data_IF_920686544422
#
_entry.id   IF_920686544422
#
_cell.length_a   1.000
_cell.length_b   1.000
_cell.length_c   1.000
_cell.angle_alpha   90.00
_cell.angle_beta   90.00
_cell.angle_gamma   90.00
#
_symmetry.space_group_name_H-M   'P 1'
#
loop_
_entity.id
_entity.type
_entity.pdbx_description
1 polymer ?
#
# COMPACT_ATOMS: atom_id res chain seq x y z
N UNK A 1 11.34 -12.64 13.49
CA UNK A 1 12.09 -11.48 13.61
C UNK A 1 13.58 -11.15 12.43
N UNK A 2 13.37 -10.27 12.15
CA UNK A 2 14.81 -9.96 11.31
C UNK A 2 15.93 -9.97 12.23
N UNK A 3 17.21 -10.16 12.18
CA UNK A 3 18.45 -9.84 12.71
C UNK A 3 19.08 -9.05 12.36
N UNK A 4 19.27 -9.46 10.84
CA UNK A 4 20.20 -8.80 9.91
C UNK A 4 19.96 -9.15 8.31
N UNK A 5 19.77 -7.86 7.52
CA UNK A 5 18.98 -7.91 5.73
C UNK A 5 19.77 -8.99 5.43
N UNK A 6 19.10 -9.48 4.37
CA UNK A 6 19.49 -10.86 3.69
C UNK A 6 19.54 -11.81 4.31
N UNK A 7 18.53 -11.75 5.02
CA UNK A 7 18.38 -13.35 6.23
C UNK A 7 17.29 -13.82 6.73
N UNK A 8 16.61 -14.53 6.25
CA UNK A 8 15.50 -15.23 6.49
C UNK A 8 14.89 -14.77 8.09
N UNK A 9 13.67 -14.37 8.30
CA UNK A 9 13.30 -14.06 10.05
C UNK A 9 13.55 -15.44 10.45
N UNK A 10 14.09 -14.91 11.41
CA UNK A 10 14.28 -16.23 12.95
C UNK A 10 12.87 -16.27 14.04
N UNK A 11 11.93 -17.32 14.35
CA UNK A 11 10.91 -17.40 14.68
C UNK A 11 11.38 -16.63 16.52
N UNK A 12 11.26 -16.25 17.41
CA UNK A 12 11.52 -15.84 18.59
C UNK A 12 10.31 -15.50 19.64
N UNK A 13 10.69 -15.77 20.97
CA UNK A 13 9.87 -15.00 21.88
C UNK A 13 10.58 -13.79 22.73
N UNK A 14 9.61 -12.89 22.65
CA UNK A 14 10.32 -11.47 23.19
C UNK A 14 9.18 -11.19 24.02
N UNK A 15 9.92 -9.95 25.10
CA UNK A 15 9.26 -9.40 25.96
C UNK A 15 7.79 -9.07 25.28
N UNK A 16 6.51 -8.58 25.97
CA UNK A 16 5.78 -7.80 25.57
C UNK A 16 6.08 -6.40 24.70
N UNK A 17 5.24 -5.79 24.31
CA UNK A 17 5.45 -4.44 24.38
C UNK A 17 5.49 -3.59 24.83
N UNK A 18 5.96 -2.47 25.72
CA UNK A 18 5.54 -1.98 26.57
C UNK A 18 4.95 -0.48 25.98
N UNK A 19 3.19 -0.03 25.86
CA UNK A 19 3.47 1.59 25.63
C UNK A 19 4.05 2.37 25.84
N UNK A 20 4.36 3.57 24.86
CA UNK A 20 4.55 4.81 25.23
C UNK A 20 3.46 5.24 25.18
N UNK A 21 4.06 6.86 25.77
CA UNK A 21 2.53 7.70 26.28
C UNK A 21 1.89 8.51 24.97
N UNK A 22 0.92 7.96 24.34
CA UNK A 22 0.13 8.03 23.26
C UNK A 22 -0.17 6.85 22.33
N UNK A 23 0.66 5.83 23.06
CA UNK A 23 -0.01 4.53 22.26
C UNK A 23 -0.22 3.58 22.81
N UNK A 24 -1.03 2.51 22.32
CA UNK A 24 -2.04 1.50 22.66
C UNK A 24 -1.22 0.38 22.33
N UNK A 25 -1.32 -0.98 23.32
CA UNK A 25 -1.54 -2.21 23.39
C UNK A 25 -2.41 -2.97 22.39
N UNK A 26 -1.46 -3.63 21.93
CA UNK A 26 -2.65 -4.22 20.19
C UNK A 26 -2.19 -5.88 20.50
N UNK A 27 -3.15 -6.98 20.38
CA UNK A 27 -3.58 -7.80 20.12
C UNK A 27 -3.35 -7.85 18.52
N UNK A 28 -2.76 -8.48 18.02
CA UNK A 28 -2.72 -8.61 16.38
C UNK A 28 -3.55 -10.13 16.54
N UNK A 29 -4.41 -9.47 15.30
CA UNK A 29 -5.48 -10.76 14.78
C UNK A 29 -5.31 -11.27 13.45
N UNK A 30 -4.61 -10.05 11.98
CA UNK A 30 -3.74 -10.34 11.43
C UNK A 30 -2.86 -9.46 10.79
N UNK A 31 -1.61 -9.82 10.26
CA UNK A 31 -0.88 -8.66 9.37
C UNK A 31 -0.91 -9.11 7.95
N UNK A 32 -0.87 -8.25 7.05
CA UNK A 32 -0.87 -8.32 5.60
C UNK A 32 1.05 -8.70 5.49
N UNK A 33 1.55 -9.39 4.55
CA UNK A 33 2.73 -9.56 3.58
C UNK A 33 2.66 -8.63 2.49
N UNK A 34 3.53 -7.34 2.67
CA UNK A 34 3.32 -6.56 1.32
C UNK A 34 5.11 -6.39 0.95
N UNK A 35 4.91 -5.90 -0.56
CA UNK A 35 6.46 -5.82 -1.32
C UNK A 35 7.51 -5.26 0.07
N UNK A 36 6.71 -4.25 0.49
CA UNK A 36 7.90 -3.55 1.44
C UNK A 36 8.72 -4.05 2.39
N UNK A 37 8.03 -5.29 2.61
CA UNK A 37 8.96 -6.44 3.70
C UNK A 37 10.15 -7.08 3.27
N UNK A 38 9.73 -7.32 1.75
CA UNK A 38 10.55 -7.64 0.64
C UNK A 38 11.78 -6.79 0.84
N UNK A 39 11.50 -5.72 0.80
CA UNK A 39 12.34 -4.77 0.41
C UNK A 39 12.98 -4.35 1.92
N UNK A 40 12.36 -4.17 3.06
CA UNK A 40 13.07 -4.15 4.19
C UNK A 40 14.13 -5.90 4.28
N UNK A 41 13.67 -6.85 4.28
CA UNK A 41 14.46 -8.20 4.26
C UNK A 41 15.33 -7.85 3.37
N UNK A 42 15.80 -7.97 2.14
CA UNK A 42 16.36 -7.81 0.76
C UNK A 42 17.28 -6.60 1.18
N UNK A 43 17.12 -5.64 1.86
CA UNK A 43 18.31 -4.25 2.09
C UNK A 43 18.26 -3.46 0.97
N UNK A 44 16.81 -3.20 0.52
CA UNK A 44 16.59 -2.47 -0.71
C UNK A 44 16.41 -1.27 0.14
N UNK A 45 15.71 -1.42 1.40
CA UNK A 45 14.98 -0.53 2.17
C UNK A 45 16.41 0.00 3.37
N UNK A 46 17.34 0.45 3.50
CA UNK A 46 18.85 1.03 4.08
C UNK A 46 18.45 1.45 5.55
N UNK A 47 19.00 0.71 6.49
CA UNK A 47 18.87 1.11 7.97
C UNK A 47 17.73 1.02 8.33
N UNK A 48 17.21 -0.28 8.80
CA UNK A 48 16.03 -0.47 9.57
C UNK A 48 16.79 -0.59 10.68
N UNK A 49 15.46 -0.91 11.95
CA UNK A 49 16.17 -0.76 13.10
C UNK A 49 16.10 -1.85 13.01
N UNK A 50 16.70 -2.69 13.88
CA UNK A 50 17.53 -4.17 14.26
C UNK A 50 18.12 -4.80 15.52
N UNK A 51 17.21 -5.49 16.51
CA UNK A 51 16.50 -6.64 15.41
C UNK A 51 14.93 -6.03 15.18
N UNK A 52 14.44 -6.53 14.26
CA UNK A 52 12.95 -6.13 14.02
C UNK A 52 11.78 -6.87 13.51
N UNK A 53 10.96 -6.55 14.44
CA UNK A 53 9.53 -7.55 14.22
C UNK A 53 9.03 -6.64 12.60
N UNK A 54 8.65 -7.20 11.94
CA UNK A 54 8.35 -6.62 10.29
C UNK A 54 6.67 -6.59 10.23
N UNK A 55 6.44 -6.42 9.53
CA UNK A 55 4.48 -5.95 9.10
C UNK A 55 4.09 -4.58 9.38
N UNK A 56 3.36 -3.89 8.74
CA UNK A 56 2.88 -2.79 8.50
C UNK A 56 1.40 -2.81 8.18
N UNK A 57 0.64 -4.03 7.93
CA UNK A 57 -0.62 -4.29 7.21
C UNK A 57 -1.33 -4.91 8.22
N UNK A 58 -1.85 -4.33 9.74
CA UNK A 58 -1.73 -4.53 11.19
C UNK A 58 -3.35 -4.54 11.13
N UNK A 59 -3.92 -5.79 11.45
CA UNK A 59 -5.36 -5.89 11.74
C UNK A 59 -5.10 -6.23 13.59
N UNK A 60 -5.74 -5.98 14.51
CA UNK A 60 -5.54 -5.93 15.91
C UNK A 60 -6.69 -5.54 16.61
N UNK A 61 -7.47 -6.32 17.83
CA UNK A 61 -7.85 -5.80 18.77
C UNK A 61 -6.86 -4.71 20.21
N UNK A 62 -7.87 -3.51 20.42
CA UNK A 62 -7.11 -2.70 21.67
C UNK A 62 -7.21 -3.58 23.07
N UNK A 63 -5.97 -3.73 23.31
CA UNK A 63 -5.44 -4.22 25.14
C UNK A 63 -5.83 -3.72 26.09
N UNK A 64 -4.80 -2.10 25.69
CA UNK A 64 -5.04 -0.85 26.56
C UNK A 64 -4.77 -0.14 25.80
N UNK A 65 -5.52 1.27 26.21
CA UNK A 65 -5.22 2.48 25.29
C UNK A 65 -4.90 3.81 26.07
N UNK A 66 -4.00 4.79 25.11
CA UNK A 66 -3.67 5.79 26.07
C UNK A 66 -5.57 6.87 25.89
N UNK A 67 -6.34 6.30 25.28
CA UNK A 67 -7.55 7.00 26.06
C UNK A 67 -8.54 7.27 24.57
N UNK A 68 -7.42 7.32 22.85
CA UNK A 68 -8.66 7.21 22.13
C UNK A 68 -9.15 6.26 21.37
N UNK A 69 -9.39 4.97 22.12
CA UNK A 69 -9.77 3.47 21.67
C UNK A 69 -9.90 2.78 23.20
N UNK A 70 -11.44 1.86 23.26
CA UNK A 70 -11.54 1.48 24.44
C UNK A 70 -10.81 0.16 24.19
N UNK A 71 -10.73 -0.74 25.04
CA UNK A 71 -10.20 -2.20 25.16
C UNK A 71 -11.50 -3.11 24.05
N UNK A 72 -10.82 -3.78 23.31
CA UNK A 72 -11.71 -4.61 22.39
C UNK A 72 -12.20 -4.19 21.27
N UNK A 73 -11.90 -2.61 20.74
CA UNK A 73 -12.35 -2.19 20.01
C UNK A 73 -11.09 -2.54 18.70
N UNK A 74 -11.80 -2.70 17.25
CA UNK A 74 -10.96 -3.14 16.21
C UNK A 74 -10.21 -2.38 15.29
N UNK A 75 -8.85 -2.13 15.32
CA UNK A 75 -8.17 -1.01 14.92
C UNK A 75 -7.03 -2.12 13.56
N UNK A 76 -6.93 -0.81 12.44
CA UNK A 76 -5.61 -1.22 11.40
C UNK A 76 -4.71 -0.24 11.89
N UNK A 77 -3.54 -0.87 12.05
CA UNK A 77 -2.38 0.07 11.85
C UNK A 77 -1.23 0.15 10.36
N UNK A 78 -0.76 0.74 9.74
CA UNK A 78 -0.63 1.08 8.60
C UNK A 78 0.88 1.09 8.39
N UNK A 79 1.78 1.81 7.56
CA UNK A 79 2.96 1.70 7.68
C UNK A 79 3.67 3.51 7.89
N UNK A 80 2.92 4.32 8.17
CA UNK A 80 3.54 5.81 8.80
C UNK A 80 2.72 5.11 10.08
N UNK A 81 3.64 5.27 11.26
CA UNK A 81 3.15 4.75 12.52
C UNK A 81 3.76 5.93 13.31
N UNK A 82 4.12 7.24 12.77
CA UNK A 82 4.46 8.34 13.80
C UNK A 82 4.34 9.22 13.34
N UNK A 83 4.59 10.69 13.70
CA UNK A 83 4.94 11.96 13.19
C UNK A 83 4.96 13.01 14.33
N UNK A 84 5.98 14.24 13.54
CA UNK A 84 6.55 14.95 14.93
C UNK A 84 5.24 15.75 15.13
N UNK A 85 4.65 15.76 14.27
CA UNK A 85 3.16 17.17 14.78
C UNK A 85 3.33 17.98 14.38
N UNK A 86 4.83 18.96 14.62
CA UNK A 86 4.88 19.93 14.38
C UNK A 86 5.87 20.60 13.30
N UNK A 87 6.62 20.15 12.38
CA UNK A 87 7.20 20.79 11.46
C UNK A 87 5.94 21.24 9.89
N UNK A 88 6.61 21.97 9.31
CA UNK A 88 5.54 22.27 8.15
C UNK A 88 4.53 21.70 7.89
N UNK A 89 5.31 20.49 7.34
CA UNK A 89 4.38 19.54 6.81
C UNK A 89 3.51 18.72 7.43
N UNK A 90 3.85 18.49 8.77
CA UNK A 90 2.52 18.02 9.83
C UNK A 90 1.59 19.14 10.05
N UNK A 91 1.64 20.42 10.20
CA UNK A 91 0.64 21.32 10.61
C UNK A 91 0.32 22.07 9.38
N UNK A 92 0.21 21.29 7.36
CA UNK A 92 -0.24 21.17 6.41
C UNK A 92 -1.23 20.58 5.90
N UNK A 93 -1.53 19.20 7.19
CA UNK A 93 -1.84 17.91 6.57
C UNK A 93 -1.70 17.46 5.69
N UNK A 94 -0.07 16.87 5.38
CA UNK A 94 1.27 16.93 4.39
C UNK A 94 2.11 15.94 5.78
N UNK A 95 1.67 15.23 6.39
CA UNK A 95 2.77 14.61 7.88
C UNK A 95 3.21 13.46 7.24
N UNK A 96 2.81 12.55 6.28
CA UNK A 96 3.60 11.51 5.46
C UNK A 96 4.83 12.19 4.49
N UNK A 97 4.97 13.41 4.82
CA UNK A 97 6.33 14.03 4.18
C UNK A 97 7.24 14.81 5.59
N UNK A 98 6.86 14.14 6.70
CA UNK A 98 7.84 14.70 8.06
C UNK A 98 8.91 13.65 7.83
N UNK A 99 10.17 14.85 7.96
CA UNK A 99 11.32 14.80 8.08
C UNK A 99 12.00 12.95 9.39
N UNK A 100 10.98 13.65 10.54
CA UNK A 100 11.37 12.51 11.86
C UNK A 100 9.99 11.59 11.29
N UNK A 101 9.16 11.06 10.50
CA UNK A 101 8.50 9.77 10.24
C UNK A 101 9.08 9.04 10.77
N UNK A 102 8.26 7.67 11.30
CA UNK A 102 8.49 6.83 11.56
C UNK A 102 7.76 5.62 11.45
N UNK A 103 8.18 4.77 10.49
CA UNK A 103 7.58 3.58 9.76
C UNK A 103 7.42 2.19 10.74
N UNK A 104 5.83 2.01 10.72
CA UNK A 104 5.95 0.42 11.14
C UNK A 104 6.57 -0.60 10.32
N UNK A 105 7.26 -1.43 11.34
CA UNK A 105 7.86 -3.03 11.01
C UNK A 105 8.78 -2.20 10.14
N UNK A 106 9.60 -1.33 10.42
CA UNK A 106 10.95 -1.01 9.84
C UNK A 106 11.51 -0.04 10.83
N UNK A 107 11.12 1.12 11.06
CA UNK A 107 11.53 2.24 12.40
C UNK A 107 11.18 1.91 13.78
N UNK A 108 10.13 1.06 14.02
CA UNK A 108 9.26 0.44 15.36
C UNK A 108 9.02 -0.59 14.38
N UNK A 109 8.93 -1.79 16.04
CA UNK A 109 8.08 -3.37 15.57
C UNK A 109 6.95 -2.98 14.82
N UNK A 110 6.19 -4.04 14.01
CA UNK A 110 5.38 -4.10 13.39
C UNK A 110 4.34 -5.45 13.92
N UNK A 111 3.81 -5.91 12.77
CA UNK A 111 3.01 -6.52 13.34
C UNK A 111 3.06 -8.49 13.03
N UNK A 112 4.12 -8.66 12.64
CA UNK A 112 4.60 -10.33 12.21
C UNK A 112 4.86 -10.91 13.87
N UNK A 113 3.96 -10.46 14.83
CA UNK A 113 4.09 -11.05 16.36
C UNK A 113 2.40 -10.86 16.93
N UNK A 114 2.54 -11.80 18.10
CA UNK A 114 0.57 -11.27 19.01
C UNK A 114 0.04 -10.32 19.26
N UNK A 115 1.58 -9.44 19.77
CA UNK A 115 1.01 -8.04 20.28
C UNK A 115 2.12 -7.28 19.91
N UNK A 116 1.79 -6.03 19.31
CA UNK A 116 2.30 -4.76 19.16
C UNK A 116 2.05 -3.29 19.93
N UNK A 117 2.58 -2.35 19.86
CA UNK A 117 2.35 -0.73 20.13
C UNK A 117 2.45 -0.16 19.42
N UNK A 118 1.05 0.72 19.29
CA UNK A 118 1.48 1.78 18.07
C UNK A 118 0.75 3.03 18.61
N UNK A 119 1.11 4.23 17.85
CA UNK A 119 0.70 5.21 18.46
C UNK A 119 -0.58 5.44 17.86
N UNK A 120 -1.84 6.36 18.69
CA UNK A 120 -3.38 5.90 18.54
C UNK A 120 -3.58 7.01 17.16
N UNK A 121 -2.72 8.00 17.27
CA UNK A 121 -3.05 9.23 16.09
C UNK A 121 -3.25 8.05 14.65
N UNK A 122 -2.16 7.39 14.77
CA UNK A 122 -2.15 6.54 13.19
C UNK A 122 -2.90 4.85 13.00
N UNK A 123 -3.23 4.63 14.14
CA UNK A 123 -4.61 3.52 14.40
C UNK A 123 -5.69 4.17 13.82
N UNK A 124 -6.66 3.40 12.94
CA UNK A 124 -8.40 3.73 12.26
C UNK A 124 -8.76 2.51 12.78
N UNK A 125 -10.21 3.16 12.89
CA UNK A 125 -10.78 2.32 13.49
C UNK A 125 -11.34 1.06 11.63
N UNK A 126 -11.38 -0.14 12.10
CA UNK A 126 -11.86 -0.66 10.89
C UNK A 126 -13.03 -0.93 10.40
N UNK A 127 -13.73 -1.19 9.48
CA UNK A 127 -14.94 -1.15 9.03
C UNK A 127 -15.75 -2.88 9.69
N UNK A 128 -17.02 -2.85 9.56
CA UNK A 128 -17.26 -4.38 10.41
C UNK A 128 -17.74 -5.20 9.57
N UNK A 129 -17.78 -4.43 7.81
CA UNK A 129 -17.90 -5.33 6.70
C UNK A 129 -16.69 -6.26 6.57
N UNK A 130 -15.87 -6.11 6.55
CA UNK A 130 -14.76 -6.67 6.40
C UNK A 130 -14.21 -7.43 7.62
N UNK A 131 -13.79 -9.06 7.71
CA UNK A 131 -12.87 -9.90 8.41
C UNK A 131 -11.52 -9.41 8.88
N UNK A 132 -11.02 -9.88 9.51
CA UNK A 132 -9.98 -9.44 9.93
C UNK A 132 -8.71 -9.81 8.64
N UNK A 133 -8.66 -10.86 7.82
CA UNK A 133 -7.93 -11.27 6.65
C UNK A 133 -8.32 -10.18 5.59
N UNK A 134 -9.58 -9.99 5.46
CA UNK A 134 -9.99 -9.09 4.43
C UNK A 134 -9.53 -7.76 4.38
N UNK A 135 -9.44 -7.15 5.95
CA UNK A 135 -9.28 -5.79 6.22
C UNK A 135 -7.26 -5.60 5.99
N UNK A 136 -6.60 -6.63 6.48
CA UNK A 136 -5.09 -6.33 6.27
C UNK A 136 -4.83 -5.52 4.87
N UNK A 137 -5.21 -5.95 3.46
CA UNK A 137 -5.06 -5.03 2.42
C UNK A 137 -4.75 -4.32 2.06
N UNK A 138 -6.07 -3.49 3.14
CA UNK A 138 -6.75 -2.41 2.95
C UNK A 138 -5.44 -1.15 3.76
N UNK A 139 -4.81 -1.66 4.88
CA UNK A 139 -4.19 -0.82 4.83
C UNK A 139 -2.71 -0.41 4.54
N UNK A 140 -1.89 -0.68 3.21
CA UNK A 140 -1.39 -0.74 2.86
C UNK A 140 -1.78 -0.62 1.20
N UNK A 141 -1.99 -1.75 0.37
CA UNK A 141 -2.49 -1.52 -0.68
C UNK A 141 -3.40 -0.61 -1.15
N UNK A 142 -4.43 -0.43 -0.03
CA UNK A 142 -5.88 0.09 -0.42
C UNK A 142 -5.69 1.25 -0.22
N UNK A 143 -4.55 2.06 0.82
CA UNK A 143 -4.22 3.18 0.96
C UNK A 143 -3.59 3.89 0.19
N UNK A 144 -2.49 3.12 -0.45
CA UNK A 144 -2.06 3.51 -1.38
C UNK A 144 -2.37 3.73 -2.50
N UNK A 145 -3.41 2.97 -3.01
CA UNK A 145 -4.17 3.08 -4.22
C UNK A 145 -5.02 3.94 -4.53
N UNK A 146 -5.99 4.36 -3.02
CA UNK A 146 -6.65 5.72 -2.74
C UNK A 146 -5.95 6.64 -3.10
N UNK A 147 -5.04 6.91 -2.35
CA UNK A 147 -4.31 8.12 -2.28
C UNK A 147 -3.68 8.30 -3.87
N UNK A 148 -3.35 7.55 -4.70
CA UNK A 148 -3.27 7.37 -6.10
C UNK A 148 -4.17 8.01 -6.87
N UNK A 149 -5.16 7.90 -6.61
CA UNK A 149 -6.20 7.89 -7.07
C UNK A 149 -6.19 9.66 -6.63
N UNK A 150 -6.33 9.96 -5.58
CA UNK A 150 -6.54 11.20 -5.24
C UNK A 150 -5.90 11.85 -5.88
N UNK A 151 -4.61 11.81 -5.99
CA UNK A 151 -3.33 12.51 -6.51
C UNK A 151 -3.59 12.56 -8.47
N UNK A 152 -4.38 11.57 -8.95
CA UNK A 152 -4.55 11.47 -9.99
C UNK A 152 -5.82 13.04 -10.53
N UNK A 153 -6.53 13.53 -9.61
CA UNK A 153 -7.25 14.41 -9.43
C UNK A 153 -8.79 13.84 -10.11
N UNK A 154 -9.69 14.59 -10.82
CA UNK A 154 -10.62 14.66 -11.62
C UNK A 154 -10.72 13.63 -12.98
N UNK A 155 -9.58 13.10 -13.12
CA UNK A 155 -9.08 12.12 -14.37
C UNK A 155 -10.66 11.38 -14.39
N UNK A 156 -11.61 11.46 -15.64
CA UNK A 156 -12.23 10.31 -16.14
C UNK A 156 -11.64 8.84 -16.52
N UNK A 157 -10.46 9.25 -17.45
CA UNK A 157 -9.39 8.19 -17.89
C UNK A 157 -8.29 7.52 -17.55
N UNK A 158 -8.13 6.19 -16.88
CA UNK A 158 -7.25 6.22 -15.73
C UNK A 158 -6.40 5.10 -16.43
N UNK A 159 -5.06 5.14 -16.46
CA UNK A 159 -4.17 4.00 -16.59
C UNK A 159 -3.66 3.69 -15.21
N UNK A 160 -4.09 1.85 -15.16
CA UNK A 160 -3.30 0.96 -13.77
C UNK A 160 -2.08 0.70 -14.60
N UNK A 161 -0.79 0.97 -14.34
CA UNK A 161 -0.17 0.29 -14.80
C UNK A 161 1.32 -0.52 -14.01
N UNK A 162 0.36 -1.85 -14.02
CA UNK A 162 1.11 -3.00 -13.26
C UNK A 162 -0.68 -3.08 -11.89
N UNK A 163 -1.14 -4.66 -12.27
CA UNK A 163 -2.43 -4.91 -11.87
C UNK A 163 -2.07 -6.19 -10.48
N UNK A 164 -1.60 -5.44 -9.87
CA UNK A 164 -1.33 -5.95 -8.36
C UNK A 164 -2.56 -5.32 -7.08
N UNK A 165 -1.58 -5.48 -5.94
CA UNK A 165 -2.76 -5.58 -4.61
C UNK A 165 -3.11 -4.30 -4.81
N UNK A 166 -2.50 -3.42 -5.24
CA UNK A 166 -3.27 -1.72 -4.79
C UNK A 166 -4.52 -1.29 -5.76
N UNK A 167 -3.56 -1.42 -7.29
CA UNK A 167 -4.42 -1.75 -8.22
C UNK A 167 -5.87 -2.68 -8.35
N UNK A 168 -5.60 -3.60 -7.81
CA UNK A 168 -7.07 -4.17 -7.92
C UNK A 168 -8.42 -3.58 -7.01
N UNK A 169 -7.83 -2.94 -5.88
CA UNK A 169 -8.39 -2.60 -4.85
C UNK A 169 -8.73 -1.01 -5.60
N UNK A 170 -7.82 -0.39 -5.79
CA UNK A 170 -8.13 1.24 -6.20
C UNK A 170 -9.29 1.22 -7.98
N UNK A 171 -9.19 0.06 -8.72
CA UNK A 171 -9.88 -0.13 -9.83
C UNK A 171 -11.36 -0.01 -9.30
N UNK A 172 -11.74 -1.15 -8.80
CA UNK A 172 -12.62 -1.27 -7.88
C UNK A 172 -13.33 0.43 -7.25
N UNK A 173 -12.42 0.87 -6.90
CA UNK A 173 -12.82 2.93 -6.00
C UNK A 173 -13.55 3.36 -7.48
N UNK A 174 -12.69 3.60 -8.42
CA UNK A 174 -12.23 4.18 -9.78
C UNK A 174 -13.37 3.89 -10.38
N UNK A 175 -14.00 2.47 -10.58
CA UNK A 175 -14.78 1.92 -11.38
C UNK A 175 -16.58 2.65 -10.61
N UNK A 176 -16.50 2.48 -9.03
CA UNK A 176 -17.54 2.87 -8.56
C UNK A 176 -17.81 4.31 -8.77
N UNK A 177 -16.73 5.04 -9.21
CA UNK A 177 -16.59 6.80 -9.07
C UNK A 177 -17.00 7.32 -10.27
N UNK A 178 -17.30 6.31 -11.35
CA UNK A 178 -17.98 5.77 -12.68
C UNK A 178 -16.98 6.59 -13.93
N UNK A 179 -15.63 6.24 -13.29
CA UNK A 179 -14.38 6.30 -14.28
C UNK A 179 -14.25 5.33 -14.92
N UNK A 180 -13.69 5.70 -15.95
CA UNK A 180 -13.18 4.57 -17.13
C UNK A 180 -11.73 4.05 -16.51
N UNK A 181 -11.34 2.75 -16.01
CA UNK A 181 -10.07 2.35 -15.65
C UNK A 181 -9.55 1.70 -17.08
N UNK A 182 -8.55 1.56 -17.32
CA UNK A 182 -7.53 0.74 -18.48
C UNK A 182 -6.23 0.14 -17.42
N UNK A 183 -6.67 -0.99 -17.59
CA UNK A 183 -5.26 -2.05 -16.91
C UNK A 183 -4.24 -2.21 -17.84
N UNK A 184 -3.28 -1.83 -17.55
CA UNK A 184 -1.96 -2.24 -18.77
C UNK A 184 -1.00 -3.40 -17.50
N UNK A 185 -0.96 -4.62 -18.39
CA UNK A 185 -0.63 -5.56 -17.55
C UNK A 185 1.27 -6.04 -18.13
N UNK A 186 1.77 -6.84 -17.88
CA UNK A 186 3.04 -7.18 -18.45
C UNK A 186 2.33 -8.03 -19.76
N UNK A 187 3.32 -8.21 -21.10
CA UNK A 187 2.82 -8.84 -22.00
C UNK A 187 2.45 -10.38 -21.71
N UNK A 188 1.33 -10.67 -22.35
CA UNK A 188 0.81 -12.22 -22.30
C UNK A 188 0.62 -12.43 -20.92
N UNK A 189 0.10 -11.70 -20.10
CA UNK A 189 -0.46 -11.82 -18.89
C UNK A 189 -1.47 -11.61 -18.89
N UNK A 190 -2.44 -12.70 -19.45
CA UNK A 190 -4.28 -12.83 -20.29
C UNK A 190 -4.44 -12.92 -18.83
N UNK A 191 -4.27 -13.89 -17.49
CA UNK A 191 -4.79 -14.18 -16.18
C UNK A 191 -4.83 -12.75 -15.67
N UNK A 192 -3.76 -11.74 -15.30
CA UNK A 192 -3.93 -10.86 -14.78
C UNK A 192 -4.94 -9.84 -15.54
N UNK A 193 -5.72 -9.63 -16.61
CA UNK A 193 -5.99 -9.27 -17.62
C UNK A 193 -7.56 -9.51 -17.74
N UNK A 194 -7.95 -11.05 -17.71
CA UNK A 194 -9.42 -11.07 -16.89
C UNK A 194 -9.73 -10.71 -15.67
N UNK A 195 -8.90 -11.08 -14.79
CA UNK A 195 -9.15 -10.43 -13.45
C UNK A 195 -9.66 -8.59 -13.96
N UNK A 196 -9.11 -8.29 -14.11
CA UNK A 196 -9.19 -6.67 -14.20
C UNK A 196 -10.57 -6.04 -14.95
N UNK A 197 -10.60 -7.14 -15.65
CA UNK A 197 -11.70 -6.92 -16.64
C UNK A 197 -13.22 -7.20 -15.64
N UNK A 198 -12.95 -8.48 -14.87
CA UNK A 198 -13.85 -8.90 -13.83
C UNK A 198 -14.22 -8.09 -12.33
N UNK A 199 -13.01 -6.88 -12.34
CA UNK A 199 -13.20 -5.47 -11.43
C UNK A 199 -13.70 -4.91 -12.13
N UNK A 200 -14.06 -5.01 -13.50
CA UNK A 200 -15.02 -3.39 -13.98
C UNK A 200 -14.15 -2.61 -15.02
N UNK A 201 -12.95 -3.20 -14.91
CA UNK A 201 -11.68 -2.31 -15.33
C UNK A 201 -12.58 -2.44 -17.46
N UNK A 202 -12.97 -0.81 -17.90
CA UNK A 202 -12.88 -0.96 -19.23
C UNK A 202 -12.14 -1.65 -20.72
N UNK A 203 -11.12 -1.51 -20.26
CA UNK A 203 -9.98 -2.27 -21.08
C UNK A 203 -9.06 -2.86 -20.19
N UNK A 204 -8.03 -4.11 -20.63
CA UNK A 204 -7.14 -4.61 -20.05
C UNK A 204 -6.34 -4.97 -21.32
N UNK A 205 -4.98 -4.47 -21.23
CA UNK A 205 -4.05 -4.87 -22.16
C UNK A 205 -2.94 -5.07 -21.88
N UNK A 206 -1.73 -5.45 -22.92
CA UNK A 206 -0.37 -5.21 -22.00
C UNK A 206 0.46 -3.80 -22.43
N UNK A 207 1.36 -3.60 -21.32
CA UNK A 207 2.03 -1.85 -22.07
C UNK A 207 2.58 -2.00 -23.45
N UNK A 208 2.76 -2.71 -24.54
CA UNK A 208 3.21 -2.42 -25.63
C UNK A 208 1.94 -2.39 -26.33
N UNK A 209 0.93 -2.69 -26.46
CA UNK A 209 -0.37 -2.20 -27.33
C UNK A 209 -0.61 -0.87 -26.21
N UNK A 210 -0.63 -0.06 -25.70
CA UNK A 210 -1.44 0.50 -24.35
C UNK A 210 -2.45 0.84 -24.35
N UNK A 211 -3.11 1.90 -23.71
CA UNK A 211 -4.54 1.91 -23.84
C UNK A 211 -5.52 2.15 -25.20
N UNK A 212 -6.50 1.93 -25.22
CA UNK A 212 -7.33 1.93 -26.72
C UNK A 212 -7.67 3.61 -26.65
N UNK A 213 -7.58 4.46 -25.61
CA UNK A 213 -7.83 6.13 -25.87
C UNK A 213 -6.66 6.91 -25.31
N UNK A 214 -6.48 8.05 -25.24
CA UNK A 214 -5.68 8.98 -24.43
C UNK A 214 -6.17 8.88 -22.91
N UNK A 215 -5.62 8.83 -21.59
CA UNK A 215 -6.10 9.15 -20.51
C UNK A 215 -5.69 10.14 -19.89
N UNK A 216 -6.30 10.80 -18.92
CA UNK A 216 -6.54 11.75 -18.43
C UNK A 216 -5.37 11.33 -17.27
N UNK A 217 -5.14 10.64 -16.52
CA UNK A 217 -4.34 9.78 -15.67
C UNK A 217 -3.08 8.61 -16.03
N UNK A 218 -2.65 8.49 -15.52
CA UNK A 218 -1.75 6.97 -15.40
C UNK A 218 -1.08 6.51 -14.15
N UNK A 219 -1.37 5.73 -13.37
CA UNK A 219 -0.98 5.72 -12.16
C UNK A 219 0.05 3.85 -12.23
N UNK A 220 1.12 4.31 -12.04
CA UNK A 220 2.24 3.15 -12.23
C UNK A 220 2.38 2.44 -10.86
N UNK A 221 1.78 1.27 -10.69
CA UNK A 221 2.49 0.23 -9.46
C UNK A 221 3.25 -0.44 -10.10
N UNK A 222 3.61 -0.50 -10.95
CA UNK A 222 4.58 -1.40 -11.61
C UNK A 222 6.11 -0.87 -11.16
N UNK A 223 6.99 -1.34 -10.38
CA UNK A 223 8.25 -0.40 -9.83
C UNK A 223 9.31 -0.41 -10.88
N UNK A 224 8.72 0.28 -12.22
CA UNK A 224 9.89 0.21 -13.53
C UNK A 224 9.82 1.74 -14.08
N UNK A 225 11.28 2.33 -13.82
CA UNK A 225 11.02 3.13 -14.13
C UNK A 225 10.89 3.49 -15.84
N UNK A 226 11.04 2.90 -16.38
CA UNK A 226 10.70 2.69 -17.76
C UNK A 226 9.35 3.36 -18.45
N UNK A 227 8.54 2.57 -17.47
CA UNK A 227 7.48 3.32 -17.97
C UNK A 227 6.74 4.41 -17.59
N UNK A 228 7.40 5.15 -17.17
CA UNK A 228 7.08 6.51 -16.77
C UNK A 228 7.21 7.30 -18.21
N UNK A 229 8.27 7.10 -19.13
CA UNK A 229 7.58 7.70 -20.49
C UNK A 229 7.08 7.10 -21.20
N UNK A 230 6.70 5.91 -21.24
CA UNK A 230 5.58 5.38 -21.68
C UNK A 230 4.14 5.58 -21.38
N UNK A 231 4.32 5.73 -20.18
CA UNK A 231 3.15 6.87 -19.59
C UNK A 231 1.98 7.52 -20.18
N UNK A 232 3.59 8.70 -20.05
CA UNK A 232 3.57 9.85 -20.38
C UNK A 232 3.17 10.35 -21.79
N UNK A 233 2.98 9.37 -22.77
CA UNK A 233 3.06 9.60 -24.57
C UNK A 233 1.40 9.04 -24.41
N UNK A 234 0.83 8.11 -23.24
CA UNK A 234 -0.56 7.42 -23.41
C UNK A 234 -1.39 8.83 -22.49
N UNK A 235 -0.73 9.40 -22.14
CA UNK A 235 -1.42 10.86 -21.03
C UNK A 235 -1.85 12.18 -21.97
N UNK A 236 -3.33 12.16 -21.80
CA UNK A 236 -3.69 13.81 -23.03
C UNK A 236 -2.56 14.94 -22.33
N UNK A 237 -2.66 15.97 -22.88
CA UNK A 237 -2.18 17.46 -22.43
C UNK A 237 -2.57 17.45 -21.24
N UNK A 238 -2.24 18.32 -20.41
CA UNK A 238 -2.45 18.71 -18.73
C UNK A 238 -2.94 17.36 -18.03
N UNK A 239 -2.29 15.74 -18.25
CA UNK A 239 -2.86 14.66 -18.21
C UNK A 239 -1.62 14.43 -17.21
N UNK A 240 -2.12 14.05 -15.62
CA UNK A 240 -0.60 13.45 -14.96
C UNK A 240 -0.19 12.13 -14.68
N UNK A 241 1.21 12.01 -14.70
CA UNK A 241 1.78 10.59 -14.15
C UNK A 241 2.03 10.48 -13.00
N UNK A 242 1.22 9.46 -11.95
CA UNK A 242 1.76 9.47 -10.73
C UNK A 242 2.37 7.87 -10.33
N UNK A 243 3.61 7.82 -9.83
CA UNK A 243 4.38 6.74 -9.51
C UNK A 243 4.12 6.33 -8.38
N UNK A 244 3.58 5.44 -7.96
CA UNK A 244 2.85 4.96 -6.40
C UNK A 244 4.06 3.61 -5.91
N UNK A 245 4.86 3.38 -6.18
CA UNK A 245 6.07 2.67 -5.84
C UNK A 245 7.28 3.18 -4.91
N UNK A 246 7.31 2.43 -3.53
CA UNK A 246 7.64 2.56 -2.52
C UNK A 246 9.62 2.73 -3.20
N UNK A 247 9.81 1.61 -4.06
CA UNK A 247 11.12 1.37 -4.94
C UNK A 247 10.44 1.24 -6.33
N UNK A 248 11.66 2.31 -6.87
CA UNK A 248 11.43 1.91 -8.60
C UNK A 248 12.76 2.57 -9.01
N UNK A 249 12.91 2.08 -10.17
CA UNK A 249 14.16 1.29 -11.06
C UNK A 249 14.66 3.10 -11.73
N UNK A 250 15.73 3.26 -12.29
CA UNK A 250 16.28 4.63 -12.80
C UNK A 250 14.92 5.38 -13.75
N UNK A 251 14.18 6.27 -13.74
CA UNK A 251 13.87 6.93 -14.98
C UNK A 251 14.77 6.88 -16.08
N UNK A 252 14.87 6.56 -17.43
CA UNK A 252 15.46 6.60 -18.19
C UNK A 252 14.90 7.76 -18.93
N UNK A 253 16.20 8.69 -19.29
CA UNK A 253 15.89 10.22 -19.98
C UNK A 253 15.12 10.38 -21.19
N UNK A 254 14.03 10.60 -21.85
CA UNK A 254 13.08 11.29 -22.71
C UNK A 254 12.87 12.62 -23.19
N UNK A 255 12.64 12.57 -24.54
CA UNK A 255 12.65 13.73 -25.17
C UNK A 255 11.72 14.62 -24.54
N UNK A 256 11.98 16.37 -24.43
CA UNK A 256 11.42 16.77 -23.62
C UNK A 256 9.91 17.29 -24.47
N UNK A 257 9.37 16.73 -25.47
CA UNK A 257 8.38 17.01 -26.58
C UNK A 257 7.15 15.98 -25.69
N UNK A 258 7.67 14.90 -25.02
CA UNK A 258 6.96 13.57 -24.33
C UNK A 258 6.26 14.46 -22.78
N UNK A 259 6.80 15.34 -22.60
CA UNK A 259 6.53 16.46 -21.13
C UNK A 259 5.77 17.26 -21.71
N UNK A 260 6.22 17.59 -22.80
CA UNK A 260 5.54 19.00 -23.13
C UNK A 260 3.74 18.81 -23.32
N UNK A 261 3.12 20.02 -23.21
CA UNK A 261 1.84 20.54 -23.24
C UNK A 261 1.01 20.12 -21.71
N UNK A 262 1.87 20.76 -20.66
CA UNK A 262 1.30 20.75 -19.37
C UNK A 262 1.26 19.36 -18.20
N UNK A 263 1.87 18.21 -19.15
CA UNK A 263 1.83 16.97 -18.27
C UNK A 263 2.59 17.02 -16.84
N UNK A 264 2.50 16.56 -16.13
CA UNK A 264 2.71 16.30 -14.92
C UNK A 264 3.54 14.84 -14.89
N UNK A 265 4.55 14.53 -13.95
CA UNK A 265 5.34 13.45 -13.33
C UNK A 265 5.16 13.82 -11.77
N UNK A 266 4.56 12.65 -10.83
CA UNK A 266 4.93 12.90 -9.31
C UNK A 266 4.88 11.71 -8.91
N UNK A 267 5.20 11.98 -7.99
CA UNK A 267 5.56 10.50 -6.76
C UNK A 267 4.52 10.61 -5.77
N UNK A 268 4.13 9.31 -5.40
CA UNK A 268 3.67 9.42 -4.60
C UNK A 268 4.31 8.93 -2.86
N UNK A 269 4.39 9.31 -2.12
CA UNK A 269 5.02 9.06 -0.83
C UNK A 269 4.58 8.83 0.18
N UNK A 270 3.55 7.40 0.48
CA UNK A 270 3.42 7.38 1.47
C UNK A 270 1.69 7.76 1.76
N UNK A 271 0.55 7.76 2.64
CA UNK A 271 -0.57 7.96 2.94
C UNK A 271 -0.50 8.91 4.18
N UNK A 272 -1.58 9.47 4.12
CA UNK A 272 -2.12 10.84 5.04
C UNK A 272 -2.84 10.27 6.36
N UNK A 273 -3.05 10.76 7.45
CA UNK A 273 -4.24 10.41 8.31
C UNK A 273 -5.86 10.42 7.76
N UNK A 274 -5.70 10.99 6.75
CA UNK A 274 -6.83 11.71 5.93
C UNK A 274 -7.12 10.72 5.48
N UNK A 275 -5.87 10.40 4.20
CA UNK A 275 -6.34 8.91 3.47
C UNK A 275 -6.83 7.96 3.83
N UNK A 276 -6.40 7.72 5.04
CA UNK A 276 -6.51 6.51 5.89
C UNK A 276 -8.17 6.38 6.47
N UNK A 277 -8.46 7.59 6.97
CA UNK A 277 -10.20 7.88 7.12
C UNK A 277 -10.84 7.88 6.15
N UNK A 278 -10.74 8.31 4.88
CA UNK A 278 -11.46 8.76 3.43
C UNK A 278 -11.63 7.81 2.95
N UNK A 279 -10.54 6.57 2.85
CA UNK A 279 -10.23 5.66 2.33
C UNK A 279 -11.07 4.41 3.00
N UNK A 280 -11.30 4.46 4.43
CA UNK A 280 -11.84 3.03 5.64
C UNK A 280 -13.22 3.29 5.50
N UNK A 281 -13.50 4.55 5.29
CA UNK A 281 -15.27 5.03 5.11
C UNK A 281 -15.80 4.86 3.77
N UNK A 282 -14.78 4.92 2.96
CA UNK A 282 -15.14 4.45 1.28
C UNK A 282 -15.52 2.74 1.18
N UNK A 283 -14.76 2.09 1.42
CA UNK A 283 -14.33 0.91 0.68
C UNK A 283 -15.50 0.07 1.05
N UNK A 284 -16.27 0.17 2.34
CA UNK A 284 -18.03 -0.56 2.55
C UNK A 284 -18.48 -0.37 1.96
N UNK A 285 -18.63 1.20 1.31
CA UNK A 285 -19.84 2.05 0.34
C UNK A 285 -19.77 1.42 -0.94
N UNK A 286 -18.44 0.72 -1.61
CA UNK A 286 -18.05 0.83 -2.78
C UNK A 286 -17.80 -1.17 -2.68
N UNK A 287 -18.48 -1.76 -2.13
CA UNK A 287 -18.00 -2.60 -1.84
C UNK A 287 -16.79 -3.59 -2.15
N UNK A 288 -15.85 -3.05 -2.09
CA UNK A 288 -14.42 -3.29 -2.02
C UNK A 288 -13.83 -4.69 -2.10
N UNK A 289 -13.55 -5.37 -2.99
CA UNK A 289 -13.29 -7.30 -2.71
C UNK A 289 -11.60 -6.96 -2.72
N UNK A 290 -11.45 -7.68 -1.37
CA UNK A 290 -9.47 -8.19 -1.40
C UNK A 290 -9.88 -9.49 -1.65
N UNK A 291 -9.18 -10.22 -2.55
CA UNK A 291 -8.40 -11.20 -2.38
C UNK A 291 -7.21 -11.52 -1.94
N UNK A 292 -7.74 -12.56 -0.78
CA UNK A 292 -6.71 -12.55 0.29
C UNK A 292 -6.54 -14.26 0.44
N UNK A 293 -5.28 -14.33 0.85
CA UNK A 293 -5.15 -16.08 1.37
C UNK A 293 -4.01 -15.91 2.87
N UNK A 294 -5.21 -16.57 4.17
CA UNK A 294 -4.46 -16.79 4.59
C UNK A 294 -3.42 -17.84 5.69
N UNK A 295 -2.15 -17.33 6.07
CA UNK A 295 -1.33 -18.07 6.17
C UNK A 295 -0.57 -17.72 7.70
N UNK A 296 -0.44 -19.44 8.50
CA UNK A 296 0.02 -19.07 10.03
C UNK A 296 1.25 -18.15 10.24
N UNK A 297 1.71 -17.22 11.34
CA UNK A 297 2.65 -16.40 11.30
C UNK A 297 3.84 -17.42 11.19
N UNK A 298 3.94 -18.19 11.63
CA UNK A 298 5.11 -19.67 11.44
C UNK A 298 5.51 -19.78 10.46
N UNK A 299 4.84 -19.79 9.32
CA UNK A 299 4.82 -19.82 7.80
C UNK A 299 5.56 -18.37 6.82
N UNK A 300 5.56 -17.09 8.29
CA UNK A 300 6.03 -16.09 7.37
C UNK A 300 7.07 -15.99 6.29
N UNK A 301 8.23 -16.81 6.34
CA UNK A 301 9.25 -16.77 5.44
C UNK A 301 9.11 -17.67 4.19
N UNK A 302 8.09 -18.37 4.04
CA UNK A 302 7.29 -19.21 3.16
C UNK A 302 6.32 -17.95 2.06
N UNK A 303 5.62 -17.19 3.14
CA UNK A 303 4.76 -16.02 2.56
C UNK A 303 5.92 -14.93 1.89
N UNK A 304 6.95 -14.72 2.06
CA UNK A 304 7.90 -13.73 2.10
C UNK A 304 8.31 -14.50 0.68
N UNK A 305 8.84 -15.52 0.37
CA UNK A 305 8.99 -16.79 -0.80
C UNK A 305 8.15 -16.49 -1.16
N UNK A 306 6.86 -16.96 -1.59
CA UNK A 306 5.72 -16.75 -2.32
C UNK A 306 5.66 -15.42 -3.22
N UNK A 307 5.73 -14.32 -2.26
CA UNK A 307 5.10 -12.92 -3.02
C UNK A 307 6.53 -12.89 -3.93
N UNK A 308 7.74 -13.17 -3.35
CA UNK A 308 9.26 -13.00 -4.18
C UNK A 308 9.04 -14.18 -5.52
N UNK A 309 8.36 -14.44 -5.74
CA UNK A 309 8.51 -15.11 -6.94
C UNK A 309 7.45 -14.89 -7.76
N UNK A 310 6.04 -13.61 -7.68
CA UNK A 310 4.65 -13.89 -7.36
C UNK A 310 3.94 -14.77 -8.08
N UNK A 311 3.95 -15.56 -7.15
CA UNK A 311 3.01 -16.84 -7.37
C UNK A 311 2.33 -16.27 -6.24
N UNK A 312 1.35 -15.28 -6.17
CA UNK A 312 0.29 -14.58 -5.19
C UNK A 312 -0.65 -13.98 -5.95
N UNK A 313 -1.36 -14.46 -6.12
CA UNK A 313 -2.68 -13.72 -6.58
C UNK A 313 -3.42 -12.88 -5.59
N UNK A 314 -3.63 -11.53 -5.31
CA UNK A 314 -4.07 -10.98 -4.56
C UNK A 314 -3.06 -10.68 -3.13
N UNK A 315 -3.41 -10.87 -1.63
CA UNK A 315 -2.34 -10.72 -0.78
C UNK A 315 -2.43 -12.21 0.08
N UNK A 316 -1.26 -12.09 0.71
CA UNK A 316 -1.04 -13.40 1.86
C UNK A 316 -1.13 -12.15 3.22
N UNK A 317 -1.86 -13.21 4.15
CA UNK A 317 -2.11 -12.53 5.59
C UNK A 317 -1.53 -13.18 6.48
N UNK A 318 -0.87 -13.16 7.23
CA UNK A 318 -0.74 -14.04 8.84
C UNK A 318 -1.15 -13.53 9.92
N UNK A 319 -1.66 -14.51 10.10
CA UNK A 319 -2.42 -14.87 11.30
C UNK A 319 -1.50 -15.71 12.42
N UNK A 320 -1.66 -14.69 13.28
CA UNK A 320 -0.74 -15.38 14.85
C UNK A 320 -1.36 -16.61 15.13
#
# INVERSE_FOLDING_TARGET
MLREQGRPLEEATVHDPAPGPGEALLRVLACGVCRTDLHVVDGELRHPKLPLVLGHEIVAEVVESAGRFSPGERVGVPWLGWTCGRCAYCLTDRENLCDAARFTGYDVDGGYAELCAADERFCFPLPQSYDDVESAPLLCAGLIGFRSLRIAGDAERIGLYGFGAAAHIVCQVAVAEGRRVHALTRPGDLETQAFARALGATSATDTREGPPEELDAAILFAPAGELVPVALRHVAKGGTVVCAGIHMSEVPSFPYEVLWGERVVRSLANLTRADGEEFLATAPRVPVRTEVEAVPLADANEALSRLRSGAVRGALVLVP
#
